data_IF_825437160288
#
_entry.id   IF_825437160288
#
_cell.length_a   1.000
_cell.length_b   1.000
_cell.length_c   1.000
_cell.angle_alpha   90.00
_cell.angle_beta   90.00
_cell.angle_gamma   90.00
#
_symmetry.space_group_name_H-M   'P 1'
#
loop_
_entity.id
_entity.type
_entity.pdbx_description
1 polymer ?
#
# COMPACT_ATOMS: atom_id res chain seq x y z
N UNK A 1 -9.74 32.17 -14.18
CA UNK A 1 -9.64 33.64 -14.39
C UNK A 1 -9.15 34.40 -13.36
N UNK A 2 -9.37 33.93 -11.78
CA UNK A 2 -8.63 34.44 -10.70
C UNK A 2 -7.13 34.11 -10.63
N UNK A 3 -6.63 33.00 -11.13
CA UNK A 3 -5.38 32.82 -10.87
C UNK A 3 -4.51 33.48 -11.84
N UNK A 4 -4.66 34.02 -12.81
CA UNK A 4 -4.20 35.05 -13.74
C UNK A 4 -3.80 36.21 -13.69
N UNK A 5 -4.37 36.50 -12.33
CA UNK A 5 -4.32 38.45 -12.10
C UNK A 5 -3.52 37.69 -10.51
N UNK A 6 -3.51 36.88 -9.67
CA UNK A 6 -2.35 36.57 -8.68
C UNK A 6 -0.82 36.54 -9.39
N UNK A 7 -0.84 35.81 -10.54
CA UNK A 7 0.18 35.87 -11.28
C UNK A 7 1.04 37.15 -11.96
N UNK A 8 -0.11 37.81 -12.23
CA UNK A 8 0.32 38.85 -13.22
C UNK A 8 0.62 40.40 -11.63
N UNK A 9 0.17 40.30 -10.86
CA UNK A 9 0.31 40.88 -9.85
C UNK A 9 1.89 40.83 -9.51
N UNK A 10 2.06 39.70 -9.07
CA UNK A 10 3.55 38.62 -8.39
C UNK A 10 4.67 39.42 -9.33
N UNK A 11 4.28 39.61 -10.87
CA UNK A 11 5.16 40.10 -11.42
C UNK A 11 5.13 41.36 -11.46
N UNK A 12 4.43 42.27 -11.71
CA UNK A 12 4.48 43.83 -11.54
C UNK A 12 5.23 44.00 -10.02
N UNK A 13 4.87 43.30 -9.40
CA UNK A 13 5.45 43.30 -8.30
C UNK A 13 7.18 43.66 -8.09
N UNK A 14 7.45 42.88 -8.70
CA UNK A 14 9.35 42.40 -8.99
C UNK A 14 9.30 43.10 -9.71
N UNK A 15 8.96 43.48 -10.65
CA UNK A 15 9.66 44.89 -11.67
C UNK A 15 9.45 46.07 -11.03
N UNK A 16 8.97 46.95 -10.19
CA UNK A 16 8.70 47.35 -9.39
C UNK A 16 9.74 47.89 -8.81
N UNK A 17 10.15 46.94 -8.08
CA UNK A 17 11.46 46.84 -7.00
C UNK A 17 12.63 46.69 -7.87
N UNK A 18 12.91 45.99 -8.93
CA UNK A 18 14.26 46.36 -9.91
C UNK A 18 14.83 48.05 -10.42
N UNK A 19 13.25 48.79 -10.09
CA UNK A 19 13.59 50.30 -10.09
C UNK A 19 14.95 51.17 -9.57
N UNK A 20 14.21 50.54 -7.97
CA UNK A 20 14.59 51.37 -7.02
C UNK A 20 16.50 51.85 -6.55
N UNK A 21 17.20 50.64 -7.35
CA UNK A 21 18.61 50.48 -6.88
C UNK A 21 19.87 51.88 -7.36
N UNK A 22 19.28 52.82 -7.12
CA UNK A 22 20.02 54.11 -8.05
C UNK A 22 20.15 55.01 -6.71
N UNK A 23 20.88 54.47 -5.05
CA UNK A 23 21.60 55.32 -4.62
C UNK A 23 21.42 54.73 -2.77
N UNK A 24 23.55 54.97 -3.19
CA UNK A 24 24.22 54.82 -1.37
C UNK A 24 23.82 54.05 -0.83
N UNK A 25 23.00 53.91 0.12
CA UNK A 25 22.70 53.11 1.28
C UNK A 25 21.80 51.97 0.99
N UNK A 26 21.58 51.79 -0.30
CA UNK A 26 21.05 50.46 -0.58
C UNK A 26 21.45 49.15 -0.35
N UNK A 27 22.69 49.61 -1.00
CA UNK A 27 23.62 48.41 -1.29
C UNK A 27 23.86 47.22 0.12
N UNK A 28 23.42 47.13 1.02
CA UNK A 28 23.75 45.93 2.16
C UNK A 28 22.06 45.46 2.28
N UNK A 29 21.18 46.93 2.27
CA UNK A 29 19.92 46.34 2.39
C UNK A 29 19.64 45.36 1.74
N UNK A 30 20.12 45.76 -0.23
CA UNK A 30 19.69 44.93 -1.27
C UNK A 30 20.24 43.71 -1.40
N UNK A 31 21.05 43.11 0.08
CA UNK A 31 22.30 42.10 0.25
C UNK A 31 21.51 40.98 0.71
N UNK A 32 21.22 41.56 1.88
CA UNK A 32 20.21 41.28 2.96
C UNK A 32 18.89 40.48 2.20
N UNK A 33 18.12 41.65 1.24
CA UNK A 33 16.79 41.38 1.02
C UNK A 33 17.33 39.99 -0.23
N UNK A 34 18.29 40.42 -0.91
CA UNK A 34 18.37 39.39 -1.93
C UNK A 34 18.90 37.65 -1.09
N UNK A 35 19.77 37.50 0.05
CA UNK A 35 19.65 36.30 0.15
C UNK A 35 17.99 36.15 0.95
N UNK A 36 17.56 36.86 1.16
CA UNK A 36 16.11 36.27 2.07
C UNK A 36 14.81 35.91 0.92
N UNK A 37 15.47 36.60 -0.19
CA UNK A 37 14.52 35.89 -1.51
C UNK A 37 15.21 35.36 -2.21
N UNK A 38 16.24 35.06 -1.93
CA UNK A 38 16.73 33.30 -2.56
C UNK A 38 16.59 32.53 -1.54
N UNK A 39 16.08 32.15 0.12
CA UNK A 39 15.77 31.50 0.77
C UNK A 39 14.44 31.34 0.55
N UNK A 40 13.47 32.76 0.12
CA UNK A 40 11.88 32.54 0.13
C UNK A 40 11.58 31.54 -1.08
N UNK A 41 12.73 31.81 -2.77
CA UNK A 41 12.38 31.20 -3.42
C UNK A 41 12.43 29.82 -3.41
N UNK A 42 13.93 29.18 -2.87
CA UNK A 42 14.32 27.70 -2.57
C UNK A 42 13.12 26.87 -1.67
N UNK A 43 12.43 27.70 -0.90
CA UNK A 43 11.41 27.33 -0.04
C UNK A 43 9.82 27.20 -0.88
N UNK A 44 9.88 28.04 -1.65
CA UNK A 44 9.01 27.91 -2.97
C UNK A 44 9.22 26.56 -3.67
N UNK A 45 9.99 26.39 -4.50
CA UNK A 45 9.93 25.30 -5.28
C UNK A 45 10.11 23.88 -4.09
N UNK A 46 10.42 24.07 -3.20
CA UNK A 46 10.86 22.94 -2.31
C UNK A 46 9.02 22.66 -2.06
N UNK A 47 7.80 23.85 -1.55
CA UNK A 47 6.66 23.39 -1.23
C UNK A 47 5.64 23.10 -2.75
N UNK A 48 6.71 23.48 -4.02
CA UNK A 48 6.13 22.90 -5.03
C UNK A 48 6.16 22.06 -5.90
N UNK A 49 7.48 21.44 -5.27
CA UNK A 49 7.89 19.70 -5.50
C UNK A 49 7.52 18.72 -4.28
N UNK A 50 6.80 19.40 -3.53
CA UNK A 50 6.16 18.88 -2.28
C UNK A 50 4.06 18.79 -2.42
N UNK A 51 4.10 19.85 -3.22
CA UNK A 51 2.78 19.86 -3.71
C UNK A 51 2.60 19.31 -5.36
N UNK A 52 3.39 19.32 -6.13
CA UNK A 52 3.54 17.86 -7.06
C UNK A 52 3.66 16.76 -7.02
N UNK A 53 4.25 16.44 -5.79
CA UNK A 53 4.27 14.94 -5.27
C UNK A 53 2.82 14.58 -4.55
N UNK A 54 2.65 15.60 -3.99
CA UNK A 54 0.76 15.54 -3.21
C UNK A 54 0.40 15.13 -4.31
N UNK A 55 0.32 16.05 -5.57
CA UNK A 55 -0.81 15.84 -6.60
C UNK A 55 -0.51 14.32 -7.30
N UNK A 56 0.39 14.01 -7.32
CA UNK A 56 1.42 12.66 -7.88
C UNK A 56 0.23 11.57 -7.28
N UNK A 57 0.15 11.70 -5.94
CA UNK A 57 -0.90 10.63 -5.18
C UNK A 57 -2.04 11.09 -5.08
N UNK A 58 -2.53 12.12 -5.86
CA UNK A 58 -4.14 12.40 -5.88
C UNK A 58 -4.26 12.08 -7.15
N UNK A 59 -3.76 12.12 -8.20
CA UNK A 59 -4.05 12.35 -9.81
C UNK A 59 -5.19 10.32 -9.88
N UNK A 60 -4.71 9.83 -9.25
CA UNK A 60 -5.68 8.60 -9.03
C UNK A 60 -6.85 8.93 -8.11
N UNK A 61 -6.85 9.56 -7.27
CA UNK A 61 -8.18 10.17 -6.81
C UNK A 61 -8.99 10.90 -7.64
N UNK A 62 -9.83 10.03 -8.46
CA UNK A 62 -10.81 10.66 -8.84
C UNK A 62 -12.12 10.88 -8.21
N UNK A 63 -12.25 10.80 -7.27
CA UNK A 63 -13.64 10.42 -5.95
C UNK A 63 -14.74 9.89 -6.18
N UNK A 64 -14.72 8.99 -7.09
CA UNK A 64 -15.44 8.18 -7.49
C UNK A 64 -14.74 6.43 -6.44
N UNK A 65 -14.08 6.61 -6.05
CA UNK A 65 -13.62 5.26 -5.50
C UNK A 65 -14.37 5.03 -3.71
N UNK A 66 -14.28 3.76 -3.50
CA UNK A 66 -14.98 3.72 -1.78
C UNK A 66 -13.89 3.34 -1.19
N UNK A 67 -13.97 3.27 0.13
CA UNK A 67 -13.46 2.83 0.92
C UNK A 67 -14.17 1.42 1.20
N UNK A 68 -13.29 0.42 1.15
CA UNK A 68 -14.28 -1.07 1.52
C UNK A 68 -13.19 -2.13 2.03
N UNK A 69 -13.52 -2.42 3.33
CA UNK A 69 -12.83 -3.65 3.75
C UNK A 69 -12.87 -4.77 2.79
N UNK A 70 -11.76 -5.47 2.99
CA UNK A 70 -11.47 -6.39 1.98
C UNK A 70 -11.10 -7.50 3.17
N UNK A 71 -11.85 -8.84 2.86
CA UNK A 71 -11.48 -10.02 3.53
C UNK A 71 -11.67 -10.88 2.83
N UNK A 72 -10.96 -12.07 2.69
CA UNK A 72 -10.96 -13.60 2.12
C UNK A 72 -10.15 -13.22 1.00
N UNK A 73 -9.35 -12.45 1.27
CA UNK A 73 -7.82 -12.75 0.44
C UNK A 73 -7.12 -12.82 1.22
N UNK A 74 -5.50 -13.74 0.75
CA UNK A 74 -4.68 -14.24 1.39
C UNK A 74 -3.75 -12.79 1.43
N UNK A 75 -3.39 -12.42 2.45
CA UNK A 75 -2.15 -11.17 2.32
C UNK A 75 -1.11 -12.13 3.09
N UNK A 76 -0.27 -10.96 2.14
CA UNK A 76 1.11 -11.03 2.11
C UNK A 76 1.93 -10.19 3.34
N UNK A 77 2.66 -11.88 3.57
CA UNK A 77 3.23 -11.32 5.44
C UNK A 77 4.14 -10.48 4.89
N UNK A 78 4.26 -9.30 5.87
CA UNK A 78 5.25 -7.93 6.26
C UNK A 78 4.52 -6.68 5.46
N UNK A 79 3.18 -7.04 4.93
CA UNK A 79 2.18 -6.14 4.29
C UNK A 79 1.88 -4.96 5.12
N UNK A 80 2.19 -3.47 4.68
CA UNK A 80 1.99 -2.52 5.82
C UNK A 80 1.00 -1.27 4.82
N UNK A 81 0.98 -0.58 6.05
CA UNK A 81 0.05 0.34 5.52
C UNK A 81 0.70 1.51 4.44
N UNK A 82 -0.15 1.65 3.65
CA UNK A 82 0.60 2.60 2.29
C UNK A 82 1.35 1.67 1.26
N UNK A 83 1.44 -0.07 1.77
CA UNK A 83 1.77 -0.61 0.35
C UNK A 83 0.91 -0.62 -1.03
N UNK A 84 1.63 -0.39 -2.09
CA UNK A 84 0.85 -1.05 -3.14
C UNK A 84 0.85 -1.95 -3.63
N UNK A 85 -0.58 -3.10 -3.72
CA UNK A 85 -0.59 -4.41 -4.23
C UNK A 85 -1.22 -4.72 -5.77
N UNK A 86 -1.45 -5.53 -6.25
CA UNK A 86 -1.94 -6.68 -6.93
C UNK A 86 -2.88 -7.47 -5.93
N UNK A 87 -4.18 -7.91 -6.46
CA UNK A 87 -4.83 -8.78 -6.09
C UNK A 87 -4.79 -9.96 -7.06
N UNK A 88 -4.90 -11.12 -7.10
CA UNK A 88 -4.67 -12.11 -7.89
C UNK A 88 -5.19 -13.41 -7.29
N UNK A 89 -5.94 -13.99 -9.04
CA UNK A 89 -6.57 -15.27 -8.53
C UNK A 89 -5.91 -16.36 -8.67
N UNK A 90 -5.27 -17.83 -8.03
CA UNK A 90 -4.68 -18.63 -8.93
C UNK A 90 -5.77 -19.98 -8.66
N UNK A 91 -5.51 -20.37 -9.99
CA UNK A 91 -6.76 -21.72 -10.03
C UNK A 91 -5.87 -23.19 -9.87
N UNK A 92 -6.10 -24.27 -9.27
CA UNK A 92 -5.46 -25.39 -8.68
C UNK A 92 -4.67 -26.06 -10.12
N UNK A 93 -5.60 -25.61 -11.31
CA UNK A 93 -4.75 -25.93 -12.70
C UNK A 93 -3.31 -25.23 -13.18
N UNK A 94 -2.94 -24.00 -11.93
CA UNK A 94 -1.84 -23.01 -11.96
C UNK A 94 -2.50 -22.16 -13.02
N UNK A 95 -3.51 -21.78 -13.94
CA UNK A 95 -3.82 -20.64 -14.08
C UNK A 95 -3.79 -19.49 -13.03
N UNK A 96 -3.53 -18.32 -13.34
CA UNK A 96 -2.75 -17.00 -12.53
C UNK A 96 -3.85 -15.80 -13.82
N UNK A 97 -4.80 -15.02 -13.15
CA UNK A 97 -5.10 -13.62 -13.66
C UNK A 97 -4.86 -12.84 -12.50
N UNK A 98 -4.52 -11.61 -12.61
CA UNK A 98 -4.60 -10.23 -12.14
C UNK A 98 -6.19 -9.40 -12.01
N UNK A 99 -6.84 -9.69 -11.60
CA UNK A 99 -7.69 -9.29 -10.01
C UNK A 99 -8.00 -8.15 -10.47
N UNK A 100 -6.94 -7.33 -9.12
CA UNK A 100 -7.11 -5.94 -9.14
C UNK A 100 -5.33 -5.21 -9.35
N UNK A 101 -4.54 -4.22 -9.84
CA UNK A 101 -3.17 -3.82 -10.16
C UNK A 101 -3.06 -2.51 -9.50
N UNK A 102 -1.94 -2.80 -8.76
CA UNK A 102 -1.43 -1.57 -7.95
C UNK A 102 -2.63 -0.36 -7.55
N UNK A 103 -3.65 -1.29 -6.23
CA UNK A 103 -3.92 -0.50 -5.59
C UNK A 103 -3.31 0.15 -3.85
N UNK A 104 -3.94 0.70 -3.43
CA UNK A 104 -3.10 1.18 -1.83
C UNK A 104 -3.73 0.59 -0.90
N UNK A 105 -3.31 -0.30 -0.13
CA UNK A 105 -3.62 -0.97 1.58
C UNK A 105 -3.33 -0.11 2.38
N UNK A 106 -4.54 -0.23 3.75
CA UNK A 106 -4.47 0.46 4.49
C UNK A 106 -5.47 -0.24 5.85
N UNK A 107 -5.32 -0.02 6.99
CA UNK A 107 -5.65 -0.42 8.14
C UNK A 107 -5.11 -2.38 7.81
N UNK A 108 -4.50 -2.49 7.72
CA UNK A 108 -3.93 -4.06 7.45
C UNK A 108 -3.86 -4.54 8.77
N UNK A 109 -4.42 -5.90 9.20
CA UNK A 109 -4.34 -6.37 10.22
C UNK A 109 -3.70 -7.72 9.78
N UNK A 110 -2.50 -7.91 9.60
CA UNK A 110 -2.17 -9.04 8.86
C UNK A 110 -2.57 -11.06 9.84
N UNK A 111 -3.11 -10.22 11.44
CA UNK A 111 -3.37 -11.93 12.09
C UNK A 111 -4.90 -11.84 11.99
N UNK A 112 -5.67 -10.85 11.60
CA UNK A 112 -7.64 -11.41 11.10
C UNK A 112 -7.21 -11.45 10.00
N UNK A 113 -6.05 -11.15 8.73
CA UNK A 113 -6.40 -11.24 7.26
C UNK A 113 -7.46 -10.59 6.85
N UNK A 114 -7.88 -8.84 7.51
CA UNK A 114 -8.50 -7.75 6.90
C UNK A 114 -7.26 -7.01 6.38
N UNK A 115 -7.51 -5.96 5.67
CA UNK A 115 -7.19 -4.47 5.31
C UNK A 115 -8.31 -3.99 4.67
N UNK A 116 -7.95 -2.56 4.79
CA UNK A 116 -9.13 -1.81 3.75
C UNK A 116 -8.50 -1.35 2.43
N UNK A 117 -9.19 -0.96 1.39
CA UNK A 117 -8.74 -0.58 -0.08
C UNK A 117 -9.59 0.33 -0.70
N UNK A 118 -9.55 1.87 -1.37
CA UNK A 118 -10.04 2.23 -2.02
C UNK A 118 -10.51 1.76 -3.78
N UNK A 119 -11.16 1.44 -3.58
CA UNK A 119 -11.74 0.98 -4.91
C UNK A 119 -12.79 1.66 -5.60
N UNK A 120 -12.80 1.20 -7.08
CA UNK A 120 -13.96 1.86 -8.26
C UNK A 120 -15.12 0.58 -8.20
N UNK A 121 -16.01 0.94 -8.75
CA UNK A 121 -17.46 0.20 -8.87
C UNK A 121 -17.14 -1.36 -9.24
N UNK A 122 -16.67 -0.78 -10.85
CA UNK A 122 -15.86 -1.86 -11.20
C UNK A 122 -14.79 -2.80 -10.33
N UNK A 123 -13.75 -1.88 -9.89
CA UNK A 123 -13.37 -2.76 -9.04
C UNK A 123 -13.54 -4.23 -8.09
N UNK A 124 -14.48 -3.47 -7.35
CA UNK A 124 -15.75 -4.01 -6.37
C UNK A 124 -16.06 -5.22 -7.09
N UNK A 125 -16.84 -4.85 -7.87
CA UNK A 125 -17.64 -6.10 -8.95
C UNK A 125 -16.53 -6.87 -9.29
N UNK A 126 -15.37 -7.25 -9.55
CA UNK A 126 -14.41 -7.78 -10.24
C UNK A 126 -14.05 -8.24 -9.38
N UNK A 127 -13.61 -7.35 -8.36
CA UNK A 127 -13.05 -8.51 -6.46
C UNK A 127 -14.73 -9.52 -6.19
N UNK A 128 -15.53 -8.53 -6.09
CA UNK A 128 -16.55 -9.87 -6.18
C UNK A 128 -17.11 -11.20 -6.56
N UNK A 129 -16.84 -10.56 -7.91
CA UNK A 129 -16.78 -11.81 -9.02
C UNK A 129 -15.63 -12.75 -8.75
N UNK A 130 -14.31 -12.29 -8.59
CA UNK A 130 -13.43 -13.47 -8.12
C UNK A 130 -13.39 -13.85 -7.37
N UNK A 131 -13.95 -13.36 -5.46
CA UNK A 131 -14.28 -14.73 -4.66
C UNK A 131 -15.35 -15.29 -4.77
N UNK A 132 -15.84 -15.45 -5.37
CA UNK A 132 -17.02 -16.37 -6.03
C UNK A 132 -16.70 -17.56 -6.50
N UNK A 133 -15.98 -17.29 -8.15
CA UNK A 133 -14.84 -17.61 -8.61
C UNK A 133 -13.89 -18.89 -7.73
N UNK A 134 -13.28 -17.96 -6.76
CA UNK A 134 -12.04 -18.55 -6.16
C UNK A 134 -12.57 -19.69 -5.25
N UNK A 135 -13.54 -19.17 -4.94
CA UNK A 135 -14.52 -20.46 -3.81
C UNK A 135 -14.74 -21.59 -4.50
N UNK A 136 -15.52 -21.63 -5.57
CA UNK A 136 -16.16 -22.13 -6.86
C UNK A 136 -15.13 -23.04 -7.23
N UNK A 137 -14.28 -22.41 -7.66
CA UNK A 137 -13.00 -23.54 -8.52
C UNK A 137 -12.21 -23.99 -7.46
N UNK A 138 -12.18 -23.84 -6.17
CA UNK A 138 -11.15 -23.91 -4.97
C UNK A 138 -9.87 -23.50 -5.20
N UNK A 139 -9.57 -22.31 -5.63
CA UNK A 139 -8.76 -20.83 -5.92
C UNK A 139 -7.99 -20.85 -4.67
N UNK A 140 -6.97 -20.07 -4.59
CA UNK A 140 -6.28 -18.81 -4.03
C UNK A 140 -6.70 -17.25 -4.57
N UNK A 141 -6.86 -16.67 -4.09
CA UNK A 141 -7.18 -15.01 -4.01
C UNK A 141 -5.91 -14.79 -3.05
N UNK A 142 -4.74 -13.73 -3.32
CA UNK A 142 -3.66 -13.32 -2.39
C UNK A 142 -2.93 -12.32 -3.38
N UNK A 143 -2.73 -11.31 -2.53
CA UNK A 143 -2.01 -10.22 -2.58
C UNK A 143 -0.59 -9.94 -3.26
N UNK A 144 -0.19 -9.36 -4.11
CA UNK A 144 1.32 -9.17 -4.09
C UNK A 144 1.93 -8.24 -4.17
N UNK A 145 2.89 -7.70 -2.85
CA UNK A 145 3.35 -6.21 -2.61
C UNK A 145 4.30 -5.81 -3.95
N UNK A 146 4.30 -4.81 -4.82
CA UNK A 146 5.16 -3.60 -5.31
C UNK A 146 6.34 -3.39 -4.56
N UNK A 147 7.63 -3.08 -4.85
CA UNK A 147 8.74 -2.53 -4.45
C UNK A 147 8.54 -0.88 -3.96
N UNK A 148 8.96 -0.66 -2.68
CA UNK A 148 8.62 0.74 -2.27
C UNK A 148 9.41 2.28 -2.83
N UNK A 149 11.04 1.24 -3.25
CA UNK A 149 12.52 1.89 -3.34
C UNK A 149 12.27 1.91 -4.70
N UNK A 150 11.08 1.78 -5.95
CA UNK A 150 10.90 1.85 -7.13
C UNK A 150 9.79 2.34 -7.74
N UNK A 151 9.86 3.37 -8.77
CA UNK A 151 8.59 3.14 -9.80
C UNK A 151 8.16 1.84 -10.64
N UNK A 152 7.66 0.99 -9.83
CA UNK A 152 6.96 -0.47 -10.86
C UNK A 152 5.84 0.15 -11.77
N UNK A 153 5.49 -0.62 -12.85
CA UNK A 153 4.48 -0.63 -13.90
C UNK A 153 3.49 -1.30 -13.47
N UNK A 154 2.76 -0.94 -13.08
CA UNK A 154 0.98 -1.66 -12.86
C UNK A 154 1.03 -2.74 -14.02
N UNK A 155 0.73 -3.82 -12.93
CA UNK A 155 0.04 -5.05 -14.35
C UNK A 155 -1.06 -4.43 -14.73
N UNK A 156 -1.31 -5.22 -15.92
CA UNK A 156 -2.32 -5.41 -16.60
C UNK A 156 -3.38 -6.39 -15.96
N UNK A 157 -4.37 -5.51 -16.07
CA UNK A 157 -5.75 -7.09 -15.36
C UNK A 157 -6.17 -7.60 -16.18
N UNK A 158 -6.66 -8.19 -16.22
CA UNK A 158 -6.65 -9.58 -17.31
C UNK A 158 -7.94 -10.97 -16.61
N UNK A 159 -8.10 -10.54 -15.42
CA UNK A 159 -9.16 -10.78 -15.19
C UNK A 159 -10.66 -10.62 -15.45
N UNK A 160 -11.73 -11.87 -16.04
CA UNK A 160 -12.62 -11.22 -16.92
C UNK A 160 -14.28 -12.38 -16.00
N UNK A 161 -14.58 -11.19 -15.59
CA UNK A 161 -15.54 -12.18 -14.27
C UNK A 161 -16.85 -13.12 -15.57
N UNK A 162 -17.01 -13.79 -15.28
CA UNK A 162 -17.51 -14.95 -15.86
C UNK A 162 -19.13 -14.24 -15.68
N UNK A 163 -19.74 -14.47 -17.18
CA UNK A 163 -21.08 -14.47 -16.87
C UNK A 163 -21.96 -15.48 -15.87
N UNK A 164 -22.03 -16.76 -15.85
CA UNK A 164 -22.52 -17.65 -14.79
C UNK A 164 -22.40 -16.73 -13.54
N UNK A 165 -20.97 -16.39 -13.03
CA UNK A 165 -21.16 -15.87 -11.59
C UNK A 165 -21.89 -14.61 -11.47
N UNK A 166 -21.92 -13.48 -12.78
CA UNK A 166 -22.64 -12.32 -12.78
C UNK A 166 -24.17 -12.82 -12.14
N UNK A 167 -24.53 -14.14 -13.06
CA UNK A 167 -26.19 -14.42 -12.97
C UNK A 167 -26.35 -15.02 -11.41
N UNK A 168 -25.53 -15.76 -11.06
CA UNK A 168 -25.38 -16.44 -9.42
C UNK A 168 -25.63 -15.13 -8.51
N UNK A 169 -24.89 -14.41 -9.15
CA UNK A 169 -24.74 -12.62 -7.83
C UNK A 169 -25.94 -12.28 -7.98
N UNK A 170 -26.84 -12.35 -8.92
CA UNK A 170 -28.23 -11.78 -9.71
C UNK A 170 -29.33 -12.54 -8.88
N UNK A 171 -28.87 -14.14 -8.56
CA UNK A 171 -30.04 -14.70 -8.50
C UNK A 171 -30.04 -14.81 -6.81
N UNK A 172 -28.95 -15.01 -6.21
CA UNK A 172 -28.57 -15.33 -4.86
C UNK A 172 -27.63 -13.64 -4.31
N UNK A 173 -28.22 -13.20 -2.96
CA UNK A 173 -27.63 -11.90 -2.91
C UNK A 173 -26.68 -11.63 -2.02
N UNK A 174 -26.49 -12.93 -1.54
CA UNK A 174 -25.66 -13.60 -0.41
C UNK A 174 -24.45 -14.17 -1.06
N UNK A 175 -24.62 -14.47 -2.03
CA UNK A 175 -23.88 -15.29 -2.68
C UNK A 175 -22.30 -15.19 -2.38
N UNK A 176 -21.70 -13.67 -2.68
CA UNK A 176 -20.50 -12.66 -2.75
C UNK A 176 -19.85 -13.06 -0.82
N UNK A 177 -21.57 -12.85 -0.30
CA UNK A 177 -20.70 -12.53 1.37
C UNK A 177 -20.07 -14.38 1.96
N UNK A 178 -21.27 -14.96 1.41
CA UNK A 178 -21.24 -16.52 1.67
C UNK A 178 -19.61 -16.84 1.05
N UNK A 179 -19.14 -16.53 0.09
CA UNK A 179 -18.10 -17.03 -0.85
C UNK A 179 -16.87 -16.27 0.27
N UNK A 180 -16.81 -15.02 0.32
CA UNK A 180 -15.99 -14.02 1.02
C UNK A 180 -15.91 -14.43 3.08
N UNK A 181 -16.93 -14.92 3.26
CA UNK A 181 -16.59 -15.27 4.81
C UNK A 181 -16.30 -16.77 4.83
N UNK A 182 -16.40 -17.76 3.70
CA UNK A 182 -15.52 -18.79 3.79
C UNK A 182 -14.01 -18.99 3.57
N UNK A 183 -13.68 -17.44 2.35
CA UNK A 183 -12.18 -17.20 2.08
C UNK A 183 -11.69 -17.23 3.24
N UNK A 184 -12.10 -16.34 3.93
CA UNK A 184 -11.71 -15.74 5.26
C UNK A 184 -11.37 -16.44 6.11
N UNK A 185 -12.12 -17.55 6.28
CA UNK A 185 -11.99 -18.31 7.87
C UNK A 185 -10.69 -19.46 7.20
N UNK A 186 -11.13 -19.65 6.01
CA UNK A 186 -9.70 -21.08 5.12
C UNK A 186 -8.21 -19.84 5.23
N UNK A 187 -8.07 -18.71 4.95
CA UNK A 187 -7.09 -18.06 5.32
C UNK A 187 -6.45 -18.03 6.68
N UNK A 188 -7.67 -17.29 7.76
CA UNK A 188 -7.55 -17.27 8.88
C UNK A 188 -7.02 -18.78 9.55
N UNK A 189 -7.91 -19.68 9.37
CA UNK A 189 -7.32 -20.77 10.10
C UNK A 189 -5.72 -21.34 9.49
N UNK A 190 -5.66 -21.05 7.91
CA UNK A 190 -3.61 -21.31 7.51
C UNK A 190 -3.11 -20.81 8.33
N UNK A 191 -3.27 -19.29 8.65
CA UNK A 191 -2.34 -18.28 9.28
C UNK A 191 -2.20 -19.01 10.83
N UNK A 192 -3.36 -18.92 11.74
CA UNK A 192 -3.08 -19.58 13.03
C UNK A 192 -2.74 -21.31 12.86
N UNK A 193 -2.90 -21.48 11.55
CA UNK A 193 -2.07 -22.95 11.98
C UNK A 193 -0.28 -22.89 11.71
N UNK A 194 -0.07 -22.22 10.45
CA UNK A 194 1.34 -21.59 10.44
C UNK A 194 2.31 -20.61 11.58
N UNK A 195 1.76 -20.20 12.53
CA UNK A 195 1.67 -19.35 13.81
C UNK A 195 1.84 -20.18 14.80
N UNK A 196 0.80 -21.50 14.91
CA UNK A 196 1.38 -22.36 16.15
C UNK A 196 2.35 -23.39 15.92
N UNK A 197 2.64 -23.58 14.32
CA UNK A 197 3.77 -24.62 13.93
C UNK A 197 5.41 -23.44 14.16
N UNK A 198 5.39 -22.48 13.74
CA UNK A 198 6.40 -21.51 14.10
C UNK A 198 6.61 -21.31 15.79
N UNK A 199 5.40 -21.21 16.04
CA UNK A 199 6.13 -20.54 17.83
C UNK A 199 6.78 -22.71 18.49
N UNK A 200 5.82 -23.40 17.99
CA UNK A 200 6.62 -24.85 18.46
C UNK A 200 7.87 -25.16 18.03
N UNK A 201 8.10 -24.63 16.53
CA UNK A 201 9.59 -24.78 16.14
C UNK A 201 10.61 -23.61 17.11
N UNK A 202 10.30 -22.61 17.28
CA UNK A 202 10.71 -21.36 18.46
C UNK A 202 11.27 -22.21 19.86
N UNK A 203 10.25 -22.86 20.44
CA UNK A 203 10.31 -23.40 21.64
C UNK A 203 11.28 -24.54 21.86
N UNK A 204 10.84 -25.54 20.85
CA UNK A 204 12.06 -26.55 20.75
C UNK A 204 13.64 -26.09 20.53
N UNK A 205 13.76 -24.57 19.29
CA UNK A 205 15.10 -24.50 19.60
C UNK A 205 15.68 -23.81 20.71
N UNK A 206 14.81 -22.79 21.27
CA UNK A 206 15.06 -22.66 23.00
C UNK A 206 15.48 -23.54 23.99
N UNK A 207 14.59 -25.03 23.84
CA UNK A 207 14.55 -26.05 24.56
C UNK A 207 16.80 -26.96 24.04
N UNK A 208 16.75 -27.05 23.15
CA UNK A 208 17.62 -27.38 22.43
C UNK A 208 18.91 -26.64 22.85
N UNK A 209 19.22 -25.13 22.34
CA UNK A 209 19.95 -24.01 23.24
C UNK A 209 20.24 -24.25 24.67
N UNK A 210 19.50 -24.52 25.69
CA UNK A 210 19.46 -24.29 27.31
C UNK A 210 20.14 -25.96 27.31
N UNK A 211 19.58 -27.12 26.73
CA UNK A 211 20.21 -28.37 26.57
C UNK A 211 21.95 -27.85 26.53
N UNK A 212 22.06 -27.26 25.16
CA UNK A 212 23.35 -27.27 24.77
C UNK A 212 24.58 -26.25 25.84
N UNK A 213 23.81 -25.02 26.63
CA UNK A 213 24.16 -23.99 27.68
C UNK A 213 24.68 -25.02 29.02
N UNK A 214 23.84 -26.13 29.47
CA UNK A 214 23.98 -26.87 30.22
C UNK A 214 24.96 -27.96 30.50
N UNK A 215 25.00 -28.47 29.10
CA UNK A 215 26.21 -29.73 28.94
C UNK A 215 27.28 -28.89 28.50
N UNK A 216 27.88 -27.51 28.31
CA UNK A 216 28.80 -26.84 28.32
C UNK A 216 29.56 -26.31 29.37
N UNK A 217 28.56 -25.94 30.26
CA UNK A 217 28.70 -25.61 31.65
C UNK A 217 29.22 -26.54 32.30
N UNK A 218 28.59 -27.67 32.23
CA UNK A 218 28.97 -29.33 33.45
C UNK A 218 30.42 -29.60 32.58
N UNK A 219 30.57 -29.71 31.61
CA UNK A 219 31.84 -29.46 30.82
C UNK A 219 33.03 -28.92 31.29
N UNK A 220 32.80 -27.37 31.22
CA UNK A 220 33.77 -26.90 31.99
C UNK A 220 33.93 -27.24 33.48
N UNK A 221 32.92 -27.19 34.19
CA UNK A 221 33.08 -27.69 35.85
C UNK A 221 34.46 -29.03 36.07
N UNK A 222 33.95 -29.27 34.86
CA UNK A 222 35.14 -31.23 35.50
C UNK A 222 36.57 -30.89 34.55
N UNK A 223 36.79 -29.67 34.19
CA UNK A 223 38.39 -29.38 33.89
C UNK A 223 39.03 -28.80 35.11
N UNK A 224 38.56 -28.25 35.97
CA UNK A 224 39.16 -27.89 37.20
C UNK A 224 39.06 -28.58 38.09
N UNK A 225 38.84 -29.55 38.18
CA UNK A 225 38.92 -30.87 39.34
C UNK A 225 39.83 -31.61 39.40
#
# INVERSE_FOLDING_TARGET
MAIFIVIAIILLFVKRNMTVEKGGEVKSVAKEQGEQQKKENSIVQEITSIQEGVKQKDERWNGKERGVEVKGVALQQGLQEGDRIDIRIRYPDGEEYVVIAQRGCYDVVIEENTMTMWLLEEEMLRLASSMVDCEYMNGILYTVRYRRDMKQESSTVNYIPKEAVYELMKNNPNVVEKAQISLWKKYRQTLEENMRLQNKESEKWNLSMQEQNEEQEHEEVVYFD
#
